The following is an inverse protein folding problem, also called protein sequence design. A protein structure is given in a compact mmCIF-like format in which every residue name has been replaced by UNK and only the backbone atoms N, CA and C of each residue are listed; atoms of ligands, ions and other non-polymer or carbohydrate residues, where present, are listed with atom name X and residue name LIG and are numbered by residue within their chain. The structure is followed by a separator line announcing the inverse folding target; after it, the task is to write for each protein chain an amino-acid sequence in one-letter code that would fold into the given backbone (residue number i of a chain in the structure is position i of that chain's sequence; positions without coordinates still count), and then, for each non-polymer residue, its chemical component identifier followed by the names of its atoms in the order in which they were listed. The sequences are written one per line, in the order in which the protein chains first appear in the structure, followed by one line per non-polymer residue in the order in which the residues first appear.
data_IF_916725360465
#
_entry.id   IF_916725360465
#
_cell.length_a   1.000
_cell.length_b   1.000
_cell.length_c   1.000
_cell.angle_alpha   90.00
_cell.angle_beta   90.00
_cell.angle_gamma   90.00
#
_symmetry.space_group_name_H-M   'P 1'
#
loop_
_entity.id
_entity.type
_entity.pdbx_description
1 polymer ?
#
# COMPACT_ATOMS: atom_id res chain seq x y z
N UNK A 1 -12.91 14.12 -2.62
CA UNK A 1 -14.01 13.74 -3.69
C UNK A 1 -13.64 12.65 -4.46
N UNK A 2 -12.19 11.79 -4.07
CA UNK A 2 -12.00 10.42 -4.62
C UNK A 2 -12.70 9.21 -3.83
N UNK A 3 -12.30 9.55 -2.77
CA UNK A 3 -12.76 8.61 -1.92
C UNK A 3 -14.37 8.17 -1.85
N UNK A 4 -15.12 9.84 -2.12
CA UNK A 4 -16.20 9.30 -2.44
C UNK A 4 -16.70 8.95 -3.61
N UNK A 5 -15.84 8.83 -4.79
CA UNK A 5 -16.12 8.52 -5.86
C UNK A 5 -15.46 6.61 -5.90
N UNK A 6 -14.24 6.24 -4.74
CA UNK A 6 -13.95 5.03 -5.26
C UNK A 6 -15.54 4.53 -4.09
N UNK A 7 -15.84 4.61 -3.43
CA UNK A 7 -17.13 4.54 -2.42
C UNK A 7 -17.99 4.22 -3.48
N UNK A 8 -18.56 4.71 -4.24
CA UNK A 8 -19.55 4.83 -5.37
C UNK A 8 -19.24 3.63 -6.12
N UNK A 9 -17.81 3.48 -6.80
CA UNK A 9 -17.86 2.26 -7.79
C UNK A 9 -17.49 1.15 -6.76
N UNK A 10 -17.20 0.97 -5.86
CA UNK A 10 -17.49 -0.20 -5.42
C UNK A 10 -18.60 -0.71 -4.65
N UNK A 11 -19.63 0.71 -4.59
CA UNK A 11 -21.38 0.16 -4.03
C UNK A 11 -21.95 -0.01 -5.19
N UNK A 12 -21.54 0.29 -7.09
CA UNK A 12 -21.78 0.13 -7.85
C UNK A 12 -21.69 -1.55 -8.68
N UNK A 13 -20.24 -1.73 -8.30
CA UNK A 13 -19.72 -3.24 -8.77
C UNK A 13 -20.38 -3.95 -7.78
N UNK A 14 -20.92 -3.72 -6.49
CA UNK A 14 -21.14 -4.91 -5.15
C UNK A 14 -22.45 -5.34 -5.52
N UNK A 15 -23.29 -4.40 -5.96
CA UNK A 15 -25.06 -4.21 -6.63
C UNK A 15 -24.86 -4.91 -7.86
N UNK A 16 -23.72 -4.82 -8.57
CA UNK A 16 -24.23 -5.66 -10.03
C UNK A 16 -23.77 -6.78 -10.23
N UNK A 17 -22.54 -7.30 -9.71
CA UNK A 17 -22.90 -8.86 -8.81
C UNK A 17 -23.92 -9.29 -8.68
N UNK A 18 -24.35 -8.41 -7.03
CA UNK A 18 -25.94 -9.20 -6.58
C UNK A 18 -26.68 -8.94 -7.28
N UNK A 19 -27.12 -8.12 -8.26
CA UNK A 19 -27.67 -8.50 -9.32
C UNK A 19 -27.54 -9.59 -10.36
N UNK A 20 -26.59 -9.80 -11.03
CA UNK A 20 -26.22 -11.24 -11.80
C UNK A 20 -26.73 -12.32 -11.45
N UNK A 21 -25.80 -12.53 -9.75
CA UNK A 21 -26.12 -13.69 -9.08
C UNK A 21 -27.39 -14.07 -9.07
N UNK A 22 -28.30 -12.88 -8.78
CA UNK A 22 -29.46 -13.13 -8.27
C UNK A 22 -30.70 -13.57 -9.82
N UNK A 23 -29.72 -13.22 -10.89
CA UNK A 23 -30.66 -13.13 -12.51
C UNK A 23 -30.56 -14.82 -12.75
N UNK A 24 -31.19 -15.07 -13.60
CA UNK A 24 -31.07 -16.60 -14.01
C UNK A 24 -30.04 -16.65 -15.50
N UNK A 25 -29.44 -15.83 -15.44
CA UNK A 25 -28.22 -15.71 -16.61
C UNK A 25 -26.78 -15.92 -15.43
N UNK A 26 -26.51 -15.95 -14.30
CA UNK A 26 -25.91 -16.06 -14.04
C UNK A 26 -24.61 -17.33 -14.64
N UNK A 27 -25.11 -18.29 -14.93
CA UNK A 27 -24.35 -19.11 -15.80
C UNK A 27 -23.31 -19.16 -17.14
N UNK A 28 -24.04 -17.74 -17.65
CA UNK A 28 -23.64 -17.06 -18.93
C UNK A 28 -22.53 -16.15 -18.50
N UNK A 29 -22.56 -15.44 -17.21
CA UNK A 29 -21.89 -14.53 -16.37
C UNK A 29 -20.80 -14.78 -15.38
N UNK A 30 -20.28 -16.03 -15.58
CA UNK A 30 -19.85 -16.77 -14.52
C UNK A 30 -18.15 -16.08 -14.30
N UNK A 31 -17.50 -15.53 -15.54
CA UNK A 31 -16.19 -15.19 -15.70
C UNK A 31 -16.15 -13.63 -15.57
N UNK A 32 -17.75 -13.06 -15.64
CA UNK A 32 -17.58 -11.45 -15.50
C UNK A 32 -17.86 -11.24 -14.33
N UNK A 33 -18.50 -12.08 -13.29
CA UNK A 33 -18.76 -11.61 -12.23
C UNK A 33 -17.57 -12.00 -11.11
N UNK A 34 -16.98 -12.87 -11.90
CA UNK A 34 -15.38 -13.42 -11.01
C UNK A 34 -14.69 -11.66 -11.10
N UNK A 35 -14.46 -11.69 -12.35
CA UNK A 35 -13.98 -10.23 -12.84
C UNK A 35 -14.32 -8.46 -11.73
N UNK A 36 -15.77 -8.68 -11.90
CA UNK A 36 -16.38 -7.89 -10.81
C UNK A 36 -15.86 -7.76 -9.43
N UNK A 37 -15.90 -9.58 -8.96
CA UNK A 37 -15.55 -9.59 -7.20
C UNK A 37 -14.13 -9.55 -7.19
N UNK A 38 -13.09 -9.96 -8.42
CA UNK A 38 -11.57 -9.09 -7.86
C UNK A 38 -11.62 -8.04 -8.45
N UNK A 39 -11.98 -6.86 -9.05
CA UNK A 39 -12.46 -5.85 -9.17
C UNK A 39 -12.38 -4.91 -7.76
N UNK A 40 -13.58 -5.19 -6.98
CA UNK A 40 -14.51 -5.22 -6.21
C UNK A 40 -13.68 -5.37 -4.85
N UNK A 41 -12.95 -6.82 -5.28
CA UNK A 41 -11.96 -6.87 -3.92
C UNK A 41 -10.41 -5.80 -4.13
N UNK A 42 -10.05 -5.85 -5.30
CA UNK A 42 -8.94 -4.29 -5.35
C UNK A 42 -9.14 -2.93 -4.85
N UNK A 43 -10.32 -2.68 -5.03
CA UNK A 43 -11.44 -1.48 -4.79
C UNK A 43 -11.49 -1.67 -2.77
N UNK A 44 -11.89 -2.27 -2.10
CA UNK A 44 -11.54 -2.53 -0.96
C UNK A 44 -10.32 -2.42 0.06
N UNK A 45 -9.38 -3.05 -0.94
CA UNK A 45 -8.00 -2.98 -0.63
C UNK A 45 -7.40 -1.42 -0.56
N UNK A 46 -7.98 -0.92 -2.02
CA UNK A 46 -7.42 0.42 -1.91
C UNK A 46 -7.98 1.85 -0.50
N UNK A 47 -9.20 1.22 -0.33
CA UNK A 47 -9.85 1.91 0.50
C UNK A 47 -9.38 1.68 2.10
N UNK A 48 -8.73 0.41 2.53
CA UNK A 48 -8.23 0.00 3.30
C UNK A 48 -7.14 0.47 3.73
N UNK A 49 -6.27 0.79 2.42
CA UNK A 49 -4.87 1.40 3.08
C UNK A 49 -4.76 2.96 3.64
N UNK A 50 -6.00 3.60 2.81
CA UNK A 50 -6.40 4.73 3.32
C UNK A 50 -6.68 5.11 5.06
N UNK A 51 -7.59 3.81 5.31
CA UNK A 51 -7.68 3.71 6.47
C UNK A 51 -6.78 4.01 7.69
N UNK A 52 -5.82 3.11 6.99
CA UNK A 52 -4.69 2.25 7.78
C UNK A 52 -3.40 4.00 8.18
N UNK A 53 -3.73 4.66 6.87
CA UNK A 53 -2.83 5.77 7.37
C UNK A 53 -2.64 6.56 8.27
N UNK A 54 -3.50 6.74 9.14
CA UNK A 54 -3.20 7.56 10.49
C UNK A 54 -1.83 6.54 11.33
N UNK A 55 -2.28 5.54 11.50
CA UNK A 55 -1.41 4.58 12.19
C UNK A 55 0.56 4.38 11.77
N UNK A 56 -0.13 4.48 10.24
CA UNK A 56 1.09 4.75 9.33
C UNK A 56 2.18 5.71 9.94
N UNK A 57 1.60 7.01 9.36
CA UNK A 57 1.74 8.07 10.15
C UNK A 57 2.75 8.46 11.67
N UNK A 58 1.62 7.34 12.17
CA UNK A 58 2.32 7.41 13.65
C UNK A 58 3.21 6.84 13.89
N UNK A 59 3.90 5.80 13.04
CA UNK A 59 4.42 4.91 13.28
C UNK A 59 5.94 4.92 12.13
N UNK A 60 5.49 6.35 11.62
CA UNK A 60 6.78 6.74 10.75
C UNK A 60 7.27 7.79 12.06
N UNK A 61 5.97 8.56 12.92
CA UNK A 61 7.06 9.57 13.30
C UNK A 61 7.38 9.34 15.13
N UNK A 62 7.95 7.86 14.84
CA UNK A 62 8.39 7.11 16.03
C UNK A 62 9.86 7.05 15.60
N UNK A 63 10.36 7.36 14.50
CA UNK A 63 11.80 7.48 13.69
C UNK A 63 11.93 8.97 13.32
N UNK A 64 11.42 9.90 13.74
CA UNK A 64 12.29 11.24 13.56
C UNK A 64 12.74 11.59 14.88
N UNK A 65 13.11 10.89 16.16
CA UNK A 65 13.67 10.97 17.17
C UNK A 65 14.78 9.26 17.02
N UNK A 66 14.65 8.38 16.29
CA UNK A 66 15.04 7.65 16.65
C UNK A 66 16.60 7.62 16.14
N UNK A 67 17.89 6.88 17.06
CA UNK A 67 18.83 6.70 16.87
C UNK A 67 19.22 5.33 16.31
N UNK A 68 18.25 4.38 15.77
CA UNK A 68 18.28 2.83 15.44
C UNK A 68 18.76 2.91 14.16
N UNK A 69 19.89 1.98 13.74
CA UNK A 69 20.66 1.92 12.76
C UNK A 69 20.43 0.50 12.68
N UNK A 70 19.31 0.34 13.09
CA UNK A 70 18.93 -1.66 12.57
C UNK A 70 18.65 -1.54 10.87
N UNK A 71 19.28 -2.61 10.40
CA UNK A 71 18.96 -2.30 8.35
C UNK A 71 17.88 -2.49 8.61
N UNK A 72 17.28 -3.91 9.13
CA UNK A 72 15.79 -3.93 8.73
C UNK A 72 14.83 -2.76 9.15
N UNK A 73 15.23 -1.92 9.79
CA UNK A 73 14.11 -0.72 10.08
C UNK A 73 14.44 0.39 9.33
N UNK A 74 15.91 0.42 8.83
CA UNK A 74 16.10 1.11 7.44
C UNK A 74 15.94 0.64 6.28
N UNK A 75 15.48 -0.86 5.68
CA UNK A 75 15.18 -0.81 4.57
C UNK A 75 13.65 -1.04 4.58
N UNK A 76 13.24 -1.22 5.98
CA UNK A 76 11.14 -0.62 5.58
C UNK A 76 10.94 0.68 5.47
N UNK A 77 11.70 1.96 6.05
CA UNK A 77 11.37 3.04 6.05
C UNK A 77 12.13 3.30 4.33
N UNK A 78 13.10 2.71 3.76
CA UNK A 78 13.36 2.89 2.16
C UNK A 78 12.51 2.28 1.65
N UNK A 79 11.82 1.18 2.07
CA UNK A 79 10.84 0.89 0.93
C UNK A 79 9.35 1.37 1.13
N UNK A 80 9.09 2.09 2.62
CA UNK A 80 8.02 3.25 2.47
C UNK A 80 8.30 4.27 1.51
N UNK A 81 9.32 5.10 1.79
CA UNK A 81 9.55 6.41 0.93
C UNK A 81 10.08 5.83 -0.43
N UNK A 82 10.62 5.02 -1.16
CA UNK A 82 9.93 4.88 -2.18
C UNK A 82 8.87 4.42 -2.95
N UNK A 83 7.97 3.76 -2.06
CA UNK A 83 6.67 3.71 -2.85
C UNK A 83 5.51 5.03 -2.81
N UNK A 84 6.37 5.73 -1.76
CA UNK A 84 5.63 7.07 -2.01
C UNK A 84 6.48 8.08 -3.31
N UNK A 85 7.47 7.46 -3.82
CA UNK A 85 7.91 8.31 -5.01
C UNK A 85 9.28 9.13 -4.47
N UNK A 86 10.20 8.90 -3.29
CA UNK A 86 11.22 9.41 -3.10
C UNK A 86 12.36 8.26 -3.83
N UNK A 87 13.32 8.93 -4.53
CA UNK A 87 14.45 8.03 -4.89
C UNK A 87 15.53 7.59 -3.43
N UNK A 88 15.63 6.31 -4.06
CA UNK A 88 16.25 5.74 -2.83
C UNK A 88 18.01 6.32 -2.44
N UNK A 89 17.61 7.11 -1.54
CA UNK A 89 19.07 7.30 -1.00
C UNK A 89 19.71 6.56 -0.26
N UNK A 90 21.30 6.33 -0.43
CA UNK A 90 22.03 5.23 0.53
C UNK A 90 21.84 6.28 1.85
N UNK A 91 21.59 5.46 2.46
CA UNK A 91 21.66 5.59 4.38
C UNK A 91 23.31 5.59 4.57
N UNK A 92 24.24 6.81 4.54
CA UNK A 92 25.14 6.39 4.99
C UNK A 92 25.97 7.24 6.81
N UNK A 93 25.10 7.92 7.01
CA UNK A 93 25.31 8.66 8.49
C UNK A 93 23.85 8.53 9.24
N UNK A 94 23.66 8.24 10.96
CA UNK A 94 23.33 8.45 11.48
C UNK A 94 22.15 9.19 11.70
N UNK A 95 22.13 10.44 11.01
CA UNK A 95 21.04 11.61 10.88
C UNK A 95 19.76 10.80 9.85
N UNK A 96 20.57 10.24 8.65
CA UNK A 96 19.78 10.52 7.25
C UNK A 96 18.87 9.34 8.27
N UNK A 97 18.53 8.75 8.63
CA UNK A 97 16.97 7.97 9.25
C UNK A 97 15.86 8.98 9.57
N UNK A 98 16.24 10.07 10.74
CA UNK A 98 15.20 11.45 10.75
C UNK A 98 14.65 12.32 9.76
N UNK A 99 15.79 12.38 8.66
CA UNK A 99 15.36 13.26 7.69
C UNK A 99 14.51 12.20 7.03
N UNK A 100 14.79 10.87 6.34
CA UNK A 100 14.20 10.20 5.82
C UNK A 100 12.57 9.97 5.88
N UNK A 101 12.47 9.81 7.64
CA UNK A 101 11.56 9.74 7.91
C UNK A 101 10.37 10.98 7.70
N UNK A 102 10.96 11.95 7.98
CA UNK A 102 10.54 13.42 7.94
C UNK A 102 9.75 13.86 6.43
N UNK A 103 10.91 13.40 5.22
CA UNK A 103 10.43 13.40 4.60
C UNK A 103 9.22 12.47 3.61
N UNK A 104 9.36 11.39 4.05
CA UNK A 104 8.02 10.45 4.00
C UNK A 104 7.01 10.77 4.76
N UNK A 105 7.01 10.74 5.93
CA UNK A 105 5.87 11.45 6.28
C UNK A 105 5.23 12.80 5.70
N UNK A 106 6.32 13.84 5.39
CA UNK A 106 5.29 14.68 4.35
C UNK A 106 4.70 14.18 3.17
N UNK A 107 5.91 13.62 2.17
CA UNK A 107 4.55 12.97 0.88
C UNK A 107 3.34 12.09 1.58
N UNK A 108 3.61 11.32 2.69
CA UNK A 108 2.29 10.59 2.68
C UNK A 108 1.00 11.88 3.05
N UNK A 109 1.43 12.50 3.65
CA UNK A 109 0.48 13.42 4.16
C UNK A 109 -0.02 14.63 3.00
N UNK A 110 1.13 14.92 1.57
CA UNK A 110 0.51 15.23 0.55
C UNK A 110 -0.68 14.53 0.05
N UNK A 111 -0.30 13.00 -0.37
CA UNK A 111 -0.97 11.80 -1.18
C UNK A 111 -1.45 11.17 -0.63
N UNK A 112 -2.27 11.49 1.16
CA UNK A 112 -3.38 10.62 1.74
C UNK A 112 -4.43 10.72 0.99
N UNK A 113 -5.06 11.88 0.58
CA UNK A 113 -6.48 11.90 0.08
C UNK A 113 -6.76 11.25 -1.63
N UNK A 114 -5.47 10.65 -2.09
CA UNK A 114 -5.35 10.45 -3.48
C UNK A 114 -4.44 8.75 -3.37
N UNK A 115 -4.45 8.52 -2.23
CA UNK A 115 -3.04 7.27 -2.36
C UNK A 115 -3.22 6.33 -3.47
N UNK A 116 -4.33 5.98 -3.78
CA UNK A 116 -4.95 4.73 -4.97
C UNK A 116 -4.32 5.11 -6.48
N UNK A 117 -4.62 6.63 -6.74
CA UNK A 117 -3.87 7.42 -8.17
C UNK A 117 -2.82 8.02 -7.80
N UNK A 118 -2.00 7.95 -6.62
CA UNK A 118 -0.75 8.84 -6.55
C UNK A 118 0.69 7.77 -5.98
N UNK A 119 0.19 6.36 -6.18
CA UNK A 119 1.34 5.55 -6.11
C UNK A 119 1.50 4.41 -7.72
N UNK A 120 2.65 4.52 -8.07
CA UNK A 120 3.04 4.27 -9.18
C UNK A 120 3.46 2.58 -8.47
N UNK A 121 3.27 1.61 -10.13
CA UNK A 121 3.15 0.00 -9.84
C UNK A 121 4.72 -0.38 -9.87
N UNK A 122 5.70 0.92 -10.72
CA UNK A 122 6.88 0.79 -10.35
C UNK A 122 7.65 1.18 -9.53
N UNK A 123 6.79 2.37 -8.80
CA UNK A 123 7.83 2.17 -7.49
C UNK A 123 7.32 1.24 -6.49
N UNK A 124 6.27 0.46 -6.37
CA UNK A 124 5.54 -0.90 -6.10
C UNK A 124 6.38 -1.79 -6.10
N UNK A 125 7.32 -1.81 -7.16
CA UNK A 125 7.89 -3.38 -7.86
C UNK A 125 9.39 -2.72 -6.50
N UNK A 126 9.92 -1.69 -7.10
CA UNK A 126 11.12 -1.33 -6.15
C UNK A 126 10.87 -1.37 -4.66
N UNK A 127 9.71 -1.03 -4.25
CA UNK A 127 9.43 -1.13 -2.94
C UNK A 127 9.32 -2.49 -2.35
N UNK A 128 8.56 -3.54 -2.57
CA UNK A 128 8.66 -4.99 -2.84
C UNK A 128 10.02 -5.47 -2.79
N UNK A 129 10.68 -5.26 -3.82
CA UNK A 129 12.31 -5.44 -4.01
C UNK A 129 13.01 -5.62 -2.40
N UNK A 130 12.79 -4.09 -1.83
CA UNK A 130 13.56 -3.53 -0.53
C UNK A 130 13.07 -4.13 0.61
N UNK A 131 11.95 -4.73 0.50
CA UNK A 131 10.77 -5.71 1.69
C UNK A 131 11.22 -6.92 1.84
N UNK A 132 11.10 -7.76 0.57
CA UNK A 132 11.17 -8.76 0.93
C UNK A 132 12.75 -9.55 1.28
N UNK A 133 13.71 -8.19 2.01
CA UNK A 133 14.31 -8.98 2.10
C UNK A 133 14.52 -9.47 3.74
N UNK A 134 13.73 -8.71 3.92
CA UNK A 134 13.32 -9.27 5.39
C UNK A 134 11.63 -9.63 5.77
N UNK A 135 11.49 -10.92 6.28
CA UNK A 135 10.28 -10.91 6.96
C UNK A 135 9.49 -10.05 7.89
N UNK A 136 8.31 -10.36 7.69
CA UNK A 136 7.68 -9.50 8.75
C UNK A 136 7.94 -10.09 10.19
N UNK A 137 7.85 -11.15 10.39
CA UNK A 137 8.75 -12.07 11.93
C UNK A 137 9.40 -11.25 12.24
N UNK A 138 10.46 -11.59 11.33
CA UNK A 138 12.16 -10.78 11.73
C UNK A 138 12.01 -9.36 12.13
N UNK A 139 11.11 -8.62 11.12
CA UNK A 139 10.96 -7.29 11.06
C UNK A 139 10.33 -6.72 12.62
N UNK A 140 9.43 -7.54 13.25
CA UNK A 140 8.58 -7.59 14.19
C UNK A 140 9.52 -7.23 15.69
N UNK A 141 10.28 -8.41 15.49
CA UNK A 141 11.19 -8.84 16.39
C UNK A 141 12.04 -7.81 16.38
N UNK A 142 12.56 -6.88 15.94
CA UNK A 142 13.08 -5.58 15.73
C UNK A 142 12.73 -4.75 16.04
N UNK A 143 11.33 -4.24 16.07
CA UNK A 143 10.89 -3.11 16.31
C UNK A 143 9.42 -3.13 15.76
N UNK A 144 8.34 -2.61 16.43
CA UNK A 144 6.94 -3.13 16.08
C UNK A 144 6.21 -2.10 14.97
N UNK A 145 7.12 -0.85 15.10
CA UNK A 145 6.53 0.43 14.31
C UNK A 145 7.03 0.14 12.86
N UNK A 146 7.89 -0.42 12.74
CA UNK A 146 8.25 -0.93 11.47
C UNK A 146 7.72 -1.85 10.79
N UNK A 147 7.61 -2.98 11.77
CA UNK A 147 6.78 -4.11 11.38
C UNK A 147 5.21 -3.57 10.53
N UNK A 148 4.45 -2.91 11.07
CA UNK A 148 3.46 -2.27 10.93
C UNK A 148 3.51 -1.76 9.90
N UNK A 149 4.33 -0.83 8.99
CA UNK A 149 4.93 -0.32 8.19
C UNK A 149 5.24 -1.61 6.98
N UNK A 150 5.63 -2.36 7.14
CA UNK A 150 6.09 -3.47 6.81
C UNK A 150 5.13 -4.33 6.42
N UNK A 151 3.94 -4.55 6.66
CA UNK A 151 2.79 -5.05 6.49
C UNK A 151 2.19 -4.28 5.48
N UNK A 152 1.86 -3.10 5.87
CA UNK A 152 1.34 -2.33 4.58
C UNK A 152 2.15 -1.72 3.68
N UNK A 153 3.27 -1.71 3.67
CA UNK A 153 3.88 -1.83 1.89
C UNK A 153 3.48 -3.06 1.00
N UNK A 154 3.99 -4.19 2.10
CA UNK A 154 3.98 -5.57 1.35
C UNK A 154 2.49 -5.25 0.89
N UNK A 155 1.41 -5.16 1.34
CA UNK A 155 -0.08 -5.14 1.01
C UNK A 155 -0.28 -4.69 -0.16
N UNK A 156 0.52 -2.76 -0.13
CA UNK A 156 0.08 -2.12 -0.61
C UNK A 156 0.90 -2.58 -2.40
N UNK A 157 2.00 -2.91 -2.36
CA UNK A 157 2.47 -3.38 -3.49
C UNK A 157 2.32 -4.50 -4.04
N UNK A 158 1.61 -5.93 -3.14
CA UNK A 158 1.03 -6.76 -3.83
C UNK A 158 -0.29 -6.26 -4.47
N UNK A 159 -1.20 -5.57 -3.98
CA UNK A 159 -2.29 -5.07 -4.17
C UNK A 159 -2.05 -4.68 -5.66
N UNK A 160 -1.21 -3.86 -5.91
CA UNK A 160 -0.51 -2.61 -7.13
C UNK A 160 -0.20 -3.58 -7.96
N UNK A 161 0.31 -4.47 -8.02
CA UNK A 161 1.26 -5.01 -8.90
C UNK A 161 0.19 -6.48 -9.69
N UNK A 162 -0.26 -6.84 -8.56
CA UNK A 162 -1.43 -8.37 -8.96
C UNK A 162 -2.66 -7.36 -9.83
N UNK A 163 -2.77 -6.44 -8.84
CA UNK A 163 -3.86 -5.83 -9.60
C UNK A 163 -4.40 -5.17 -10.97
N UNK A 164 -3.25 -4.92 -11.38
CA UNK A 164 -2.94 -4.19 -12.85
C UNK A 164 -2.40 -5.15 -13.58
N UNK A 165 -1.71 -6.25 -13.33
CA UNK A 165 -1.24 -7.61 -14.55
C UNK A 165 -2.33 -8.14 -15.15
N UNK A 166 -3.45 -7.60 -14.70
CA UNK A 166 -5.07 -8.45 -15.38
C UNK A 166 -5.87 -7.10 -16.76
N UNK A 167 -5.14 -6.64 -16.75
CA UNK A 167 -5.64 -5.24 -17.56
C UNK A 167 -5.07 -4.75 -19.12
N UNK A 168 -3.89 -5.64 -19.40
CA UNK A 168 -2.81 -5.22 -20.03
C UNK A 168 -2.73 -6.76 -21.46
N UNK A 169 -3.88 -7.27 -21.35
CA UNK A 169 -4.36 -7.91 -22.37
C UNK A 169 -5.22 -7.96 -23.33
#
# INVERSE_FOLDING_TARGET
IHDAYMRRHLLTTETTILKIQQSQYIRIFTESVQHLEEYAFQLRNLEGFTQELPDILAAVGEFNHAHVTNETVVNTLVALSVLFGNKPKPIENKDDLPTLARDTKHKIQLKKDNIASSLSIEDARHAQVVIEKYTYKQTRNVNVAAASIHRWVTDVASTLISGRSEGDV
#
